data_IF_685511400659
#
_entry.id   IF_685511400659
#
_cell.length_a   1.000
_cell.length_b   1.000
_cell.length_c   1.000
_cell.angle_alpha   90.00
_cell.angle_beta   90.00
_cell.angle_gamma   90.00
#
_symmetry.space_group_name_H-M   'P 1'
#
loop_
_entity.id
_entity.type
_entity.pdbx_description
1 polymer ?
#
# COMPACT_ATOMS: atom_id res chain seq x y z
N UNK A 1 12.85 -30.64 6.80
CA UNK A 1 12.10 -29.14 7.81
C UNK A 1 11.53 -28.14 6.40
N UNK A 2 12.51 -27.55 5.68
CA UNK A 2 12.19 -26.51 4.33
C UNK A 2 10.85 -26.54 3.39
N UNK A 3 10.40 -28.03 2.94
CA UNK A 3 9.21 -28.11 1.91
C UNK A 3 8.18 -28.07 3.33
N UNK A 4 8.11 -27.94 4.12
CA UNK A 4 6.91 -28.27 5.50
C UNK A 4 6.17 -27.10 5.54
N UNK A 5 7.46 -25.89 5.74
CA UNK A 5 7.25 -24.53 5.66
C UNK A 5 6.66 -23.76 4.82
N UNK A 6 7.30 -24.29 3.55
CA UNK A 6 6.95 -23.52 2.36
C UNK A 6 5.18 -23.85 2.13
N UNK A 7 4.92 -25.68 2.37
CA UNK A 7 3.69 -26.05 2.45
C UNK A 7 2.55 -25.62 3.12
N UNK A 8 3.22 -25.10 4.26
CA UNK A 8 1.85 -24.43 5.56
C UNK A 8 2.19 -22.89 4.63
N UNK A 9 2.64 -22.09 4.41
CA UNK A 9 2.94 -20.61 3.74
C UNK A 9 1.54 -20.81 2.82
N UNK A 10 2.01 -21.99 1.90
CA UNK A 10 0.60 -22.27 0.43
C UNK A 10 -0.39 -22.69 0.57
N UNK A 11 -0.50 -22.98 1.75
CA UNK A 11 -2.09 -23.90 2.20
C UNK A 11 -2.56 -22.19 3.18
N UNK A 12 -1.94 -21.66 3.22
CA UNK A 12 -2.32 -20.34 4.39
C UNK A 12 -2.51 -19.20 3.38
N UNK A 13 -2.05 -19.06 2.34
CA UNK A 13 -2.00 -18.32 1.46
C UNK A 13 -3.75 -18.38 0.63
N UNK A 14 -3.66 -19.77 0.15
CA UNK A 14 -4.90 -19.98 -0.86
C UNK A 14 -5.98 -19.98 0.36
N UNK A 15 -6.11 -20.54 1.81
CA UNK A 15 -7.06 -20.59 3.34
C UNK A 15 -7.61 -19.37 3.54
N UNK A 16 -7.12 -17.86 3.62
CA UNK A 16 -6.94 -16.86 3.96
C UNK A 16 -8.13 -15.84 3.22
N UNK A 17 -8.41 -16.23 1.58
CA UNK A 17 -9.66 -15.42 0.97
C UNK A 17 -10.63 -16.21 1.41
N UNK A 18 -10.16 -17.46 1.20
CA UNK A 18 -11.88 -18.39 1.30
C UNK A 18 -11.94 -18.06 2.83
N UNK A 19 -11.31 -18.10 3.49
CA UNK A 19 -12.08 -17.42 5.17
C UNK A 19 -12.59 -16.48 5.24
N UNK A 20 -11.86 -15.41 5.10
CA UNK A 20 -12.45 -13.65 4.21
C UNK A 20 -13.83 -13.76 3.94
N UNK A 21 -13.62 -14.71 2.53
CA UNK A 21 -14.86 -14.56 1.68
C UNK A 21 -15.98 -15.67 2.83
N UNK A 22 -16.16 -16.60 3.11
CA UNK A 22 -16.72 -17.46 3.90
C UNK A 22 -17.51 -16.75 5.18
N UNK A 23 -16.83 -16.04 5.86
CA UNK A 23 -17.23 -15.04 7.00
C UNK A 23 -17.76 -13.91 6.25
N UNK A 24 -17.61 -13.29 5.37
CA UNK A 24 -18.54 -11.96 4.78
C UNK A 24 -17.59 -11.18 5.62
N UNK A 25 -16.51 -10.72 5.67
CA UNK A 25 -15.81 -10.19 6.65
C UNK A 25 -15.68 -9.05 5.69
N UNK A 26 -16.23 -8.14 4.76
CA UNK A 26 -16.46 -6.99 3.89
C UNK A 26 -15.43 -6.24 4.59
N UNK A 27 -15.28 -6.08 5.63
CA UNK A 27 -14.07 -4.72 6.16
C UNK A 27 -12.58 -4.31 5.91
N UNK A 28 -12.28 -6.09 5.55
CA UNK A 28 -11.18 -6.58 5.86
C UNK A 28 -10.59 -6.77 4.61
N UNK A 29 -9.79 -6.06 4.10
CA UNK A 29 -8.89 -7.07 2.38
C UNK A 29 -7.98 -7.93 2.45
N UNK A 30 -8.15 -8.64 1.79
CA UNK A 30 -7.98 -9.94 1.33
C UNK A 30 -6.38 -10.04 1.87
N UNK A 31 -5.75 -8.83 1.42
CA UNK A 31 -4.11 -8.76 1.42
C UNK A 31 -4.00 -8.39 3.01
N UNK A 32 -4.58 -7.40 3.84
CA UNK A 32 -4.29 -7.36 5.38
C UNK A 32 -4.73 -8.94 5.93
N UNK A 33 -6.40 -9.59 5.78
CA UNK A 33 -5.99 -10.63 6.18
C UNK A 33 -4.70 -11.62 6.12
N UNK A 34 -4.46 -12.32 4.91
CA UNK A 34 -3.07 -12.48 4.54
C UNK A 34 -1.70 -12.05 4.93
N UNK A 35 -1.51 -11.28 5.51
CA UNK A 35 -0.21 -10.24 6.15
C UNK A 35 -0.57 -10.63 7.82
N UNK A 36 -1.63 -10.53 8.23
CA UNK A 36 -2.39 -11.05 9.81
C UNK A 36 -1.66 -13.00 9.36
N UNK A 37 -2.13 -13.21 8.59
CA UNK A 37 -2.27 -14.71 9.01
C UNK A 37 -0.47 -15.13 8.55
N UNK A 38 0.44 -14.06 7.87
CA UNK A 38 1.24 -14.53 8.20
C UNK A 38 1.99 -14.32 9.27
N UNK A 39 1.47 -13.21 10.21
CA UNK A 39 1.95 -12.69 11.59
C UNK A 39 1.47 -14.32 12.76
N UNK A 40 0.79 -14.77 12.22
CA UNK A 40 0.09 -15.40 13.15
C UNK A 40 0.90 -16.99 13.03
N UNK A 41 0.98 -17.59 11.68
CA UNK A 41 2.08 -18.36 11.17
C UNK A 41 3.33 -18.47 11.68
N UNK A 42 3.62 -17.31 11.61
CA UNK A 42 5.03 -17.29 11.29
C UNK A 42 5.78 -17.23 12.75
N UNK A 43 7.13 -16.68 12.66
CA UNK A 43 8.00 -16.72 14.46
C UNK A 43 7.28 -16.45 15.49
N UNK A 44 6.43 -14.68 14.87
CA UNK A 44 6.00 -14.16 16.12
C UNK A 44 5.06 -14.56 16.79
N UNK A 45 4.39 -15.79 16.30
CA UNK A 45 2.86 -16.37 17.53
C UNK A 45 3.22 -17.54 17.32
N UNK A 46 2.65 -18.72 16.20
CA UNK A 46 2.80 -20.13 16.49
C UNK A 46 4.01 -20.51 16.10
N UNK A 47 4.80 -19.82 15.69
CA UNK A 47 6.70 -20.36 15.11
C UNK A 47 6.25 -21.44 14.18
N UNK A 48 5.04 -21.44 13.40
CA UNK A 48 5.05 -22.82 12.67
C UNK A 48 5.69 -22.84 11.29
N UNK A 49 5.90 -21.51 10.74
CA UNK A 49 7.40 -21.04 9.73
C UNK A 49 8.59 -21.32 10.43
N UNK A 50 9.70 -21.43 9.95
CA UNK A 50 10.99 -21.16 9.86
C UNK A 50 11.48 -20.57 8.48
N UNK A 51 11.77 -19.45 8.58
CA UNK A 51 12.93 -18.97 7.44
C UNK A 51 13.48 -19.19 7.22
N UNK A 52 13.89 -20.15 5.82
CA UNK A 52 14.95 -20.64 5.15
C UNK A 52 15.10 -19.59 3.91
N UNK A 53 16.10 -20.13 3.34
CA UNK A 53 16.63 -19.61 2.40
C UNK A 53 15.69 -19.70 0.83
N UNK A 54 14.73 -20.73 0.82
CA UNK A 54 13.90 -21.02 -0.42
C UNK A 54 12.78 -19.49 0.18
N UNK A 55 12.07 -19.69 1.00
CA UNK A 55 11.10 -18.88 1.53
C UNK A 55 11.44 -17.29 1.35
N UNK A 56 12.54 -17.01 1.49
CA UNK A 56 13.07 -15.39 1.15
C UNK A 56 13.42 -15.18 0.18
N UNK A 57 14.06 -16.39 -0.78
CA UNK A 57 14.10 -15.56 -2.34
C UNK A 57 12.18 -15.86 -2.81
N UNK A 58 11.26 -16.83 -2.70
CA UNK A 58 10.52 -17.05 -2.88
C UNK A 58 9.43 -15.33 -2.38
N UNK A 59 9.86 -15.36 -1.22
CA UNK A 59 9.17 -13.69 -0.87
C UNK A 59 9.73 -12.42 -1.68
N UNK A 60 11.15 -12.29 -2.18
CA UNK A 60 11.90 -11.19 -2.52
C UNK A 60 10.92 -11.27 -4.12
N UNK A 61 11.21 -12.62 -4.78
CA UNK A 61 10.43 -12.48 -5.84
C UNK A 61 8.87 -12.01 -5.87
N UNK A 62 8.26 -12.60 -4.98
CA UNK A 62 6.79 -12.42 -4.74
C UNK A 62 6.27 -10.43 -4.72
N UNK A 63 7.86 -9.78 -3.81
CA UNK A 63 7.89 -8.42 -3.78
C UNK A 63 7.78 -7.84 -5.00
N UNK A 64 9.12 -8.28 -5.47
CA UNK A 64 9.24 -7.80 -7.06
C UNK A 64 8.15 -7.89 -7.87
N UNK A 65 7.56 -9.16 -7.88
CA UNK A 65 6.22 -9.54 -9.20
C UNK A 65 5.34 -7.95 -8.64
N UNK A 66 4.85 -8.21 -7.61
CA UNK A 66 3.98 -7.15 -6.70
C UNK A 66 4.31 -5.55 -7.49
N UNK A 67 5.19 -5.09 -6.92
CA UNK A 67 6.05 -3.95 -7.73
C UNK A 67 6.06 -3.78 -9.00
N UNK A 68 6.39 -4.58 -9.66
CA UNK A 68 6.48 -4.81 -11.02
C UNK A 68 4.48 -4.38 -11.76
N UNK A 69 4.01 -5.40 -10.96
CA UNK A 69 2.50 -5.29 -11.20
C UNK A 69 1.54 -4.20 -11.01
N UNK A 70 1.78 -3.34 -10.13
CA UNK A 70 1.60 -2.15 -9.42
C UNK A 70 1.91 -1.06 -10.38
N UNK A 71 3.41 -1.36 -10.46
CA UNK A 71 3.83 -0.13 -11.82
C UNK A 71 3.55 -0.30 -13.24
N UNK A 72 2.66 -1.26 -13.39
CA UNK A 72 1.62 -1.15 -14.64
C UNK A 72 0.32 -1.07 -14.77
N UNK A 73 0.04 -0.80 -13.29
CA UNK A 73 -1.94 -0.17 -13.77
C UNK A 73 -1.36 1.43 -12.88
N UNK A 74 -0.48 2.26 -13.02
CA UNK A 74 -0.15 3.25 -12.81
C UNK A 74 -0.58 3.98 -14.52
N UNK A 75 -1.61 4.61 -14.30
CA UNK A 75 -2.00 5.47 -15.85
C UNK A 75 -1.84 6.98 -15.80
N UNK A 76 -0.91 6.44 -16.46
CA UNK A 76 0.02 7.79 -16.43
C UNK A 76 -1.02 8.80 -17.65
N UNK A 77 -2.17 8.64 -18.42
CA UNK A 77 -2.87 9.23 -18.85
C UNK A 77 -3.98 10.53 -18.07
N UNK A 78 -4.23 9.50 -16.84
CA UNK A 78 -4.98 10.14 -15.56
C UNK A 78 -3.98 11.65 -15.00
N UNK A 79 -2.97 11.85 -15.37
CA UNK A 79 -2.06 12.78 -15.10
C UNK A 79 -1.68 13.98 -16.21
N UNK A 80 -1.93 13.56 -17.11
CA UNK A 80 -1.76 14.49 -18.11
C UNK A 80 -3.40 15.28 -18.62
N UNK A 81 -2.98 16.38 -17.96
CA UNK A 81 -4.31 17.74 -18.37
C UNK A 81 -4.90 17.17 -19.23
N UNK A 82 -6.36 16.74 -19.43
CA UNK A 82 -7.27 16.94 -20.02
C UNK A 82 -7.24 18.31 -21.09
N UNK A 83 -6.73 18.98 -21.40
CA UNK A 83 -6.53 19.94 -22.47
C UNK A 83 -7.39 20.23 -23.52
N UNK A 84 -8.31 19.47 -23.70
CA UNK A 84 -9.56 18.65 -24.48
C UNK A 84 -11.07 19.88 -23.68
N UNK A 85 -11.33 20.46 -24.26
CA UNK A 85 -12.52 21.37 -23.90
C UNK A 85 -13.70 20.08 -24.15
N UNK A 86 -14.12 19.68 -23.56
CA UNK A 86 -15.77 18.93 -23.36
C UNK A 86 -16.47 19.81 -24.05
N UNK A 87 -16.76 20.05 -25.02
CA UNK A 87 -18.10 20.83 -25.89
C UNK A 87 -19.05 20.25 -24.90
N UNK A 88 -19.99 21.06 -24.19
CA UNK A 88 -21.77 20.63 -23.48
C UNK A 88 -21.39 20.26 -22.09
N UNK A 89 -20.72 20.28 -21.31
CA UNK A 89 -21.30 20.19 -19.86
C UNK A 89 -20.81 21.25 -18.75
N UNK A 90 -21.79 21.87 -17.99
CA UNK A 90 -22.01 22.97 -17.18
C UNK A 90 -21.00 23.65 -16.50
N UNK A 91 -21.01 25.16 -16.38
CA UNK A 91 -20.20 26.04 -15.92
C UNK A 91 -20.10 25.55 -15.05
N UNK A 92 -19.69 24.93 -13.27
CA UNK A 92 -20.05 24.78 -12.14
C UNK A 92 -19.43 23.34 -11.47
N UNK A 93 -17.90 23.03 -12.82
CA UNK A 93 -17.31 22.58 -11.88
C UNK A 93 -15.51 23.83 -11.68
N UNK A 94 -15.55 23.78 -10.25
CA UNK A 94 -14.66 24.68 -10.02
C UNK A 94 -13.67 23.55 -10.19
N UNK A 95 -12.41 24.83 -10.66
CA UNK A 95 -11.13 24.49 -11.65
C UNK A 95 -10.56 23.68 -10.00
N UNK A 96 -10.64 22.42 -10.74
CA UNK A 96 -10.09 21.23 -9.49
C UNK A 96 -8.35 21.64 -9.66
N UNK A 97 -7.65 21.83 -8.92
CA UNK A 97 -6.11 22.20 -9.22
C UNK A 97 -5.56 20.70 -9.86
N UNK A 98 -4.92 20.46 -11.16
CA UNK A 98 -4.25 19.71 -11.49
C UNK A 98 -4.19 18.37 -10.70
N UNK A 99 -4.64 17.12 -10.74
CA UNK A 99 -4.37 16.13 -10.08
C UNK A 99 -3.06 15.86 -9.15
N UNK A 100 -2.06 16.23 -10.02
CA UNK A 100 -0.62 15.84 -9.44
C UNK A 100 -0.21 17.41 -8.35
N UNK A 101 -1.10 18.33 -8.61
CA UNK A 101 -0.99 19.83 -7.65
C UNK A 101 -1.09 19.56 -6.19
N UNK A 102 -2.55 18.96 -6.31
CA UNK A 102 -3.41 18.22 -5.20
C UNK A 102 -2.72 17.14 -4.59
N UNK A 103 -2.31 15.98 -5.28
CA UNK A 103 -1.43 14.91 -4.70
C UNK A 103 -0.21 15.66 -3.47
N UNK A 104 0.78 16.16 -4.47
CA UNK A 104 1.75 16.85 -4.05
C UNK A 104 1.37 17.76 -2.70
N UNK A 105 0.34 18.64 -2.62
CA UNK A 105 -0.60 19.25 -1.68
C UNK A 105 -0.78 18.49 -0.54
N UNK A 106 -1.76 17.48 -0.75
CA UNK A 106 -1.55 16.39 0.59
C UNK A 106 -0.58 15.36 0.61
N UNK A 107 0.35 15.34 -0.41
CA UNK A 107 1.86 14.79 0.09
C UNK A 107 2.61 15.53 0.88
N UNK A 108 2.71 16.21 0.56
CA UNK A 108 3.39 17.91 1.73
C UNK A 108 2.58 17.84 3.04
N UNK A 109 1.41 17.97 2.89
CA UNK A 109 0.39 17.87 4.65
C UNK A 109 0.54 16.45 5.09
N UNK A 110 0.95 15.42 4.52
CA UNK A 110 1.31 14.14 5.46
C UNK A 110 2.69 14.10 6.21
N UNK A 111 3.93 14.87 4.76
CA UNK A 111 4.89 14.72 5.36
C UNK A 111 4.99 16.01 6.46
N UNK A 112 4.44 16.86 6.52
CA UNK A 112 4.49 18.03 7.87
C UNK A 112 3.62 17.58 9.37
N UNK A 113 3.02 16.41 9.18
CA UNK A 113 2.35 15.68 10.48
C UNK A 113 3.06 14.32 10.86
N UNK A 114 3.60 13.72 9.70
CA UNK A 114 4.66 13.19 9.85
C UNK A 114 5.84 13.54 10.61
N UNK A 115 6.09 14.99 10.64
CA UNK A 115 7.53 14.95 10.99
C UNK A 115 6.86 15.71 12.99
N UNK A 116 5.56 16.26 12.51
CA UNK A 116 5.22 16.22 14.28
C UNK A 116 4.87 15.42 15.18
N UNK A 117 4.44 13.96 14.47
CA UNK A 117 4.57 12.87 15.18
C UNK A 117 5.97 12.22 15.30
N UNK A 118 6.64 12.47 14.53
CA UNK A 118 7.60 11.89 14.98
C UNK A 118 8.66 12.71 16.02
N UNK A 119 8.32 13.68 16.32
CA UNK A 119 9.26 14.84 17.32
C UNK A 119 8.27 14.34 19.17
N UNK A 120 7.25 14.13 18.54
CA UNK A 120 6.16 13.95 19.23
C UNK A 120 6.47 12.60 20.37
N UNK A 121 7.11 11.80 19.34
CA UNK A 121 7.60 10.32 19.84
C UNK A 121 8.59 10.18 20.56
N UNK A 122 9.91 11.17 19.73
CA UNK A 122 11.20 11.70 20.47
C UNK A 122 10.97 12.22 21.88
N UNK A 123 9.66 13.00 21.74
CA UNK A 123 9.78 13.91 23.34
C UNK A 123 8.75 12.72 24.33
N UNK A 124 8.30 11.60 24.06
CA UNK A 124 7.75 10.66 24.94
C UNK A 124 8.73 9.69 25.37
N UNK A 125 10.19 10.19 24.74
CA UNK A 125 11.16 8.32 24.91
C UNK A 125 10.80 7.77 23.97
N UNK A 126 9.97 7.33 23.24
CA UNK A 126 9.80 5.80 22.87
C UNK A 126 10.14 5.63 21.26
N UNK A 127 10.75 6.79 20.98
CA UNK A 127 12.20 6.66 20.01
C UNK A 127 12.93 7.39 20.03
N UNK A 128 14.37 7.01 19.97
CA UNK A 128 15.55 7.78 19.86
C UNK A 128 16.14 8.29 17.99
N UNK A 129 15.82 7.65 17.27
CA UNK A 129 16.01 8.28 16.05
C UNK A 129 14.60 8.98 15.15
N UNK A 130 14.34 9.84 14.95
CA UNK A 130 13.34 10.86 14.39
C UNK A 130 13.18 10.56 12.73
N UNK A 131 14.55 10.75 12.23
CA UNK A 131 14.28 10.34 11.05
C UNK A 131 13.76 9.30 10.42
N UNK A 132 14.15 7.74 11.34
CA UNK A 132 13.77 6.64 10.94
C UNK A 132 12.13 6.73 11.24
N UNK A 133 12.43 7.22 12.37
CA UNK A 133 10.61 7.35 12.08
C UNK A 133 9.48 8.09 11.79
N UNK A 134 10.18 9.57 10.99
CA UNK A 134 9.56 9.96 10.09
C UNK A 134 9.18 9.20 8.62
N UNK A 135 10.22 8.53 8.73
CA UNK A 135 10.23 7.32 7.28
C UNK A 135 9.17 6.41 7.44
N UNK A 136 9.02 5.91 8.58
CA UNK A 136 7.96 5.23 8.80
C UNK A 136 6.85 5.46 8.48
N UNK A 137 6.44 6.74 9.26
CA UNK A 137 5.17 7.34 9.26
C UNK A 137 4.47 7.85 7.75
N UNK A 138 5.56 8.17 7.25
CA UNK A 138 5.39 9.22 6.07
C UNK A 138 5.20 7.76 4.64
N UNK A 139 5.79 6.79 4.85
CA UNK A 139 5.64 5.84 4.19
C UNK A 139 4.01 4.75 3.68
N UNK A 140 3.47 5.15 2.25
CA UNK A 140 2.48 4.18 1.80
C UNK A 140 2.96 3.21 1.30
N UNK A 141 2.54 1.91 1.99
CA UNK A 141 2.70 0.72 1.09
C UNK A 141 2.15 0.69 -0.03
N UNK A 142 2.75 0.86 -1.44
CA UNK A 142 1.56 0.31 -3.17
C UNK A 142 1.25 -1.19 -2.65
N UNK A 143 1.86 -2.35 -2.22
CA UNK A 143 1.63 -3.39 -2.35
C UNK A 143 0.73 -3.96 -1.38
N UNK A 144 0.37 -2.87 -0.40
CA UNK A 144 -1.08 -3.24 0.54
C UNK A 144 -2.38 -1.98 -0.79
N UNK A 145 -1.86 -0.57 -1.20
CA UNK A 145 -2.66 0.12 -1.69
C UNK A 145 -3.44 -0.77 -3.03
N UNK A 146 -2.66 -0.89 -4.14
CA UNK A 146 -3.20 -1.43 -5.31
C UNK A 146 -3.87 -2.50 -5.43
N UNK A 147 -3.70 -3.91 -4.46
CA UNK A 147 -4.78 -4.75 -4.07
C UNK A 147 -5.74 -4.40 -3.45
N UNK A 148 -5.57 -3.58 -2.48
CA UNK A 148 -7.09 -3.11 -1.70
C UNK A 148 -8.35 -2.32 -2.64
N UNK A 149 -7.22 -1.33 -3.73
CA UNK A 149 -8.08 -0.31 -4.73
C UNK A 149 -8.69 -1.71 -5.87
N UNK A 150 -8.34 -2.82 -6.17
CA UNK A 150 -8.83 -3.53 -6.79
C UNK A 150 -10.00 -4.16 -6.36
N UNK A 151 -9.90 -4.57 -5.03
CA UNK A 151 -10.94 -5.44 -4.92
C UNK A 151 -12.06 -4.60 -3.96
N UNK A 152 -11.53 -3.61 -4.25
CA UNK A 152 -13.12 -2.25 -4.08
C UNK A 152 -13.31 -2.01 -5.32
N UNK A 153 -13.13 -2.27 -6.29
CA UNK A 153 -13.29 -2.11 -7.56
C UNK A 153 -13.04 -0.48 -7.87
N UNK A 154 -12.47 0.33 -7.13
CA UNK A 154 -12.20 2.11 -6.95
C UNK A 154 -11.03 2.22 -8.28
N UNK A 155 -10.10 1.43 -8.23
CA UNK A 155 -8.65 1.44 -9.09
C UNK A 155 -8.97 2.66 -10.04
N UNK A 156 -9.94 2.50 -10.97
CA UNK A 156 -10.02 3.21 -12.69
C UNK A 156 -10.87 4.45 -12.05
N UNK A 157 -11.72 4.67 -10.83
CA UNK A 157 -12.09 6.16 -10.65
C UNK A 157 -10.86 7.27 -10.02
N UNK A 158 -11.60 8.30 -10.52
CA UNK A 158 -10.90 9.52 -9.71
C UNK A 158 -9.90 9.68 -8.16
N UNK A 159 -10.63 9.45 -7.55
CA UNK A 159 -10.39 9.19 -6.19
C UNK A 159 -9.00 7.83 -5.93
N UNK A 160 -9.67 6.49 -6.67
CA UNK A 160 -8.42 5.41 -6.64
C UNK A 160 -7.01 5.81 -7.85
N UNK A 161 -6.98 6.48 -8.80
CA UNK A 161 -6.01 6.75 -9.43
C UNK A 161 -5.74 8.16 -8.10
N UNK A 162 -6.16 8.93 -7.66
CA UNK A 162 -5.74 9.78 -6.87
C UNK A 162 -4.77 9.47 -6.17
N UNK A 163 -5.29 8.40 -5.16
CA UNK A 163 -4.70 7.75 -4.18
C UNK A 163 -3.23 6.60 -4.65
N UNK A 164 -3.15 6.41 -5.73
CA UNK A 164 -1.93 5.58 -6.15
C UNK A 164 -1.15 6.66 -6.38
N UNK A 165 -1.63 7.51 -6.68
CA UNK A 165 -0.59 8.87 -7.23
C UNK A 165 -0.03 9.23 -6.04
N UNK A 166 -0.62 9.57 -5.03
CA UNK A 166 0.04 9.81 -3.10
C UNK A 166 0.92 8.94 -2.86
N UNK A 167 0.25 7.71 -2.98
CA UNK A 167 1.11 6.45 -2.55
C UNK A 167 2.74 6.35 -3.27
N UNK A 168 2.52 6.62 -4.72
CA UNK A 168 3.50 6.49 -5.37
C UNK A 168 4.57 7.75 -5.00
N UNK A 169 4.03 8.36 -4.97
CA UNK A 169 5.09 10.03 -4.61
C UNK A 169 5.20 9.72 -3.31
N UNK A 170 4.71 8.88 -2.41
CA UNK A 170 5.44 8.55 -0.86
C UNK A 170 6.41 7.77 -0.98
N UNK A 171 6.06 6.69 -1.99
CA UNK A 171 7.67 5.26 -2.08
C UNK A 171 8.68 6.10 -2.73
N UNK A 172 8.64 7.32 -4.06
CA UNK A 172 9.64 7.63 -4.37
C UNK A 172 10.52 8.58 -3.24
N UNK A 173 9.70 9.34 -3.00
CA UNK A 173 10.88 10.04 -1.51
C UNK A 173 10.53 8.94 -0.71
N UNK A 174 11.00 8.08 0.08
CA UNK A 174 11.27 7.44 0.93
C UNK A 174 12.09 6.56 0.63
N UNK A 175 12.31 6.03 -1.03
CA UNK A 175 13.76 5.63 -1.71
C UNK A 175 14.36 6.33 -1.59
N UNK A 176 14.50 8.07 -1.95
CA UNK A 176 15.74 8.37 -1.96
C UNK A 176 16.55 8.62 -0.34
#
# INVERSE_FOLDING_TARGET
MEFLSLVIVVVAAFMTPIIVHRFNINFLPVVVAEILMGIVIGHSFLNLVERDAFLNILSTLGFIFLMFLSGLEIDFNAFKKDSRPRQGEDKHEKDVPGHLKLALTVFAFIMMISVVLAFAFKWLGLVNDVLLMLIIISTISLGVVVPTLKEMNIMRTTIGQFILLVAVLADLFTMI
#
